data_IF_654754400917
#
_entry.id   IF_654754400917
#
_cell.length_a   1.000
_cell.length_b   1.000
_cell.length_c   1.000
_cell.angle_alpha   90.00
_cell.angle_beta   90.00
_cell.angle_gamma   90.00
#
_symmetry.space_group_name_H-M   'P 1'
#
loop_
_entity.id
_entity.type
_entity.pdbx_description
1 polymer ?
#
# COMPACT_ATOMS: atom_id res chain seq x y z
N UNK A 1 -3.46 37.27 81.78
CA UNK A 1 -2.53 36.47 82.29
C UNK A 1 -3.15 34.80 81.36
N UNK A 2 -1.79 34.41 80.59
CA UNK A 2 -1.84 33.11 79.69
C UNK A 2 -3.06 32.20 79.18
N UNK A 3 -3.25 32.17 78.10
CA UNK A 3 -2.42 30.81 76.99
C UNK A 3 -3.81 30.18 76.55
N UNK A 4 -4.21 29.91 75.46
CA UNK A 4 -3.98 28.85 74.60
C UNK A 4 -4.38 27.46 75.01
N UNK A 5 -4.51 26.53 73.95
CA UNK A 5 -5.70 26.55 73.03
C UNK A 5 -6.57 24.63 73.63
N UNK A 6 -7.14 24.07 72.89
CA UNK A 6 -7.75 23.56 72.09
C UNK A 6 -9.10 23.14 71.72
N UNK A 7 -9.15 22.75 70.28
CA UNK A 7 -9.64 22.26 69.27
C UNK A 7 -11.93 21.98 69.12
N UNK A 8 -12.33 22.59 68.45
CA UNK A 8 -13.67 21.88 67.81
C UNK A 8 -13.51 21.54 66.69
N UNK A 9 -14.21 20.70 66.32
CA UNK A 9 -14.08 20.39 64.83
C UNK A 9 -15.40 20.60 64.42
N UNK A 10 -15.31 21.43 63.04
CA UNK A 10 -16.65 21.85 62.08
C UNK A 10 -16.48 20.68 60.80
N UNK A 11 -17.52 20.23 60.70
CA UNK A 11 -18.02 19.73 59.16
C UNK A 11 -19.39 20.71 58.43
N UNK A 12 -18.94 20.98 57.36
CA UNK A 12 -19.82 21.94 56.94
C UNK A 12 -19.70 21.34 55.14
N UNK A 13 -21.22 21.09 55.34
CA UNK A 13 -21.72 20.33 53.92
C UNK A 13 -22.08 21.58 52.80
N UNK A 14 -21.89 21.93 51.89
CA UNK A 14 -22.02 22.59 50.86
C UNK A 14 -22.85 21.95 49.57
N UNK A 15 -23.96 22.20 49.15
CA UNK A 15 -24.63 22.21 48.17
C UNK A 15 -24.02 22.84 47.03
N UNK A 16 -24.12 22.26 46.08
CA UNK A 16 -23.54 23.44 44.73
C UNK A 16 -24.11 22.00 43.17
N UNK A 17 -25.11 22.93 43.05
CA UNK A 17 -25.87 22.77 41.32
C UNK A 17 -24.91 22.87 40.43
N UNK A 18 -24.64 22.24 39.21
CA UNK A 18 -23.54 21.79 38.50
C UNK A 18 -23.21 22.51 37.61
N UNK A 19 -22.22 22.99 37.08
CA UNK A 19 -21.08 23.63 36.37
C UNK A 19 -21.06 22.81 35.22
N UNK A 20 -21.46 23.28 34.37
CA UNK A 20 -21.15 23.53 32.88
C UNK A 20 -20.16 23.75 32.48
N UNK A 21 -18.83 23.75 32.42
CA UNK A 21 -17.64 24.05 31.79
C UNK A 21 -17.10 23.12 31.28
N UNK A 22 -17.06 22.67 30.08
CA UNK A 22 -15.62 22.91 29.32
C UNK A 22 -16.05 22.54 28.05
N UNK A 23 -17.01 22.63 26.75
CA UNK A 23 -16.83 22.51 25.75
C UNK A 23 -16.44 23.98 24.67
N UNK A 24 -15.36 24.21 24.65
CA UNK A 24 -14.11 25.13 24.24
C UNK A 24 -12.97 24.63 23.97
N UNK A 25 -12.41 23.99 23.47
CA UNK A 25 -11.42 23.37 22.79
C UNK A 25 -11.59 22.53 21.53
N UNK A 26 -12.21 22.86 20.51
CA UNK A 26 -13.06 22.15 19.06
C UNK A 26 -12.89 23.56 18.54
N UNK A 27 -11.38 24.22 17.25
CA UNK A 27 -11.87 25.34 16.37
C UNK A 27 -10.59 26.01 16.62
N UNK A 28 -10.11 25.47 15.33
CA UNK A 28 -8.97 25.61 14.44
C UNK A 28 -7.21 24.83 14.81
N UNK A 29 -7.55 24.10 14.38
CA UNK A 29 -6.03 23.87 13.61
C UNK A 29 -5.60 24.71 12.36
N UNK A 30 -5.01 25.46 12.64
CA UNK A 30 -4.81 26.15 11.70
C UNK A 30 -4.68 25.79 9.96
N UNK A 31 -5.89 26.42 9.67
CA UNK A 31 -5.97 25.80 8.12
C UNK A 31 -4.58 25.40 6.96
N UNK A 32 -3.56 25.79 7.33
CA UNK A 32 -2.26 25.89 6.62
C UNK A 32 -1.36 24.47 7.44
N UNK A 33 -2.21 23.88 7.67
CA UNK A 33 -1.20 22.44 8.32
C UNK A 33 -2.38 21.10 7.90
N UNK A 34 -2.87 21.18 7.06
CA UNK A 34 -3.57 19.91 6.28
C UNK A 34 -2.68 19.49 5.39
N UNK A 35 -2.80 18.00 4.63
CA UNK A 35 -2.34 17.87 3.61
C UNK A 35 -3.01 18.03 1.99
N UNK A 36 -4.36 18.44 2.03
CA UNK A 36 -4.78 19.39 1.16
C UNK A 36 -4.25 20.61 1.11
N UNK A 37 -4.16 21.66 1.82
CA UNK A 37 -3.68 22.73 1.85
C UNK A 37 -2.26 23.01 1.46
N UNK A 38 -1.04 21.74 1.42
CA UNK A 38 0.22 21.46 1.37
C UNK A 38 -0.37 21.01 -0.72
N UNK A 39 -0.70 20.31 -0.82
CA UNK A 39 -0.88 20.36 -2.10
C UNK A 39 -1.51 20.97 -3.15
N UNK A 40 -2.79 21.95 -2.80
CA UNK A 40 -2.46 23.29 -3.71
C UNK A 40 -2.17 24.11 -3.82
N UNK A 41 -0.62 24.08 -3.30
CA UNK A 41 0.76 24.80 -4.06
C UNK A 41 0.59 24.16 -5.03
N UNK A 42 0.56 22.86 -5.60
CA UNK A 42 1.21 22.17 -7.02
C UNK A 42 2.51 21.82 -6.77
N UNK A 43 3.24 22.06 -5.77
CA UNK A 43 4.54 21.50 -5.75
C UNK A 43 4.54 21.21 -4.11
N UNK A 44 5.25 19.78 -3.96
CA UNK A 44 5.36 19.07 -2.55
C UNK A 44 6.86 18.77 -2.39
N UNK A 45 7.48 18.46 -0.97
CA UNK A 45 8.55 18.16 -1.25
C UNK A 45 8.87 17.06 0.16
N UNK A 46 8.88 15.82 -0.33
CA UNK A 46 9.37 14.55 0.95
C UNK A 46 10.66 15.65 1.55
N UNK A 47 10.39 15.57 2.80
CA UNK A 47 11.87 15.39 3.97
C UNK A 47 12.13 14.57 4.67
N UNK A 48 12.90 13.96 4.52
CA UNK A 48 13.43 12.63 5.37
C UNK A 48 13.70 12.90 6.63
N UNK A 49 13.03 12.70 7.66
CA UNK A 49 12.96 12.68 8.87
C UNK A 49 13.89 11.49 9.75
N UNK A 50 13.59 10.06 9.41
CA UNK A 50 13.68 9.36 9.87
C UNK A 50 14.23 8.17 8.85
N UNK A 51 15.55 7.73 9.10
CA UNK A 51 15.55 6.32 9.01
C UNK A 51 15.90 5.20 9.36
N UNK A 52 15.78 3.67 9.15
CA UNK A 52 15.72 2.38 10.14
C UNK A 52 16.50 1.60 8.77
N UNK A 53 17.31 1.64 9.31
CA UNK A 53 18.53 0.54 8.35
C UNK A 53 19.15 -0.64 9.29
N UNK A 54 19.84 -1.49 8.60
CA UNK A 54 20.66 -2.62 9.74
C UNK A 54 21.31 -2.15 10.90
N UNK A 55 22.04 -0.97 10.70
CA UNK A 55 23.11 -0.28 12.16
C UNK A 55 21.73 -0.08 13.30
N UNK A 56 20.69 -0.15 13.06
CA UNK A 56 19.48 0.50 13.91
C UNK A 56 19.10 -0.84 14.78
N UNK A 57 19.40 -2.36 14.14
CA UNK A 57 18.74 -3.83 14.49
C UNK A 57 20.14 -4.17 15.84
N UNK A 58 19.61 -4.91 16.54
CA UNK A 58 19.93 -6.16 17.35
C UNK A 58 20.91 -7.04 16.06
N UNK A 59 22.30 -7.54 16.43
CA UNK A 59 22.72 -8.56 15.21
C UNK A 59 22.23 -9.64 15.05
N UNK A 60 21.18 -9.99 15.49
CA UNK A 60 20.69 -11.51 15.37
C UNK A 60 19.20 -10.84 13.83
N UNK A 61 18.82 -10.02 14.50
CA UNK A 61 17.48 -9.37 13.37
C UNK A 61 18.34 -8.62 11.61
N UNK A 62 17.76 -9.35 10.90
CA UNK A 62 18.62 -9.04 9.35
C UNK A 62 17.69 -8.83 8.53
N UNK A 63 17.52 -7.46 8.28
CA UNK A 63 16.43 -7.07 6.67
C UNK A 63 17.35 -7.40 5.92
N UNK A 64 16.36 -8.50 5.57
CA UNK A 64 17.25 -9.12 4.00
C UNK A 64 16.38 -9.11 2.66
N UNK A 65 15.29 -8.83 2.75
CA UNK A 65 14.09 -8.51 1.80
C UNK A 65 12.48 -8.12 2.21
N UNK A 66 12.65 -6.65 2.78
CA UNK A 66 11.57 -6.27 2.96
C UNK A 66 10.79 -6.43 2.30
N UNK A 67 9.13 -6.54 1.91
CA UNK A 67 8.56 -5.86 0.88
C UNK A 67 7.60 -5.38 1.20
N UNK A 68 6.76 -5.09 2.16
CA UNK A 68 5.20 -4.80 2.73
C UNK A 68 5.69 -3.98 4.25
N UNK A 69 4.83 -3.19 4.61
CA UNK A 69 4.97 -2.10 5.94
C UNK A 69 3.00 -1.85 5.74
N UNK A 70 2.86 -2.03 7.53
CA UNK A 70 2.08 -1.25 7.65
C UNK A 70 2.05 -0.60 9.29
N UNK A 71 0.82 0.16 9.44
CA UNK A 71 1.19 0.75 11.26
C UNK A 71 0.04 0.58 12.00
N UNK A 72 -0.13 0.36 12.95
CA UNK A 72 -0.60 0.09 13.66
C UNK A 72 -1.44 1.38 14.13
N UNK A 73 -2.12 1.55 15.19
CA UNK A 73 -3.44 2.93 15.76
C UNK A 73 -1.96 3.62 16.42
N UNK A 74 -1.32 3.10 17.53
CA UNK A 74 -0.37 3.58 17.89
C UNK A 74 1.18 4.79 17.21
N UNK A 75 1.02 3.77 15.82
CA UNK A 75 2.15 4.65 15.08
C UNK A 75 3.56 3.08 14.62
N UNK A 76 3.31 2.29 15.93
CA UNK A 76 4.41 1.27 15.37
C UNK A 76 4.19 0.86 14.25
N UNK A 77 5.26 0.28 13.47
CA UNK A 77 5.55 -0.01 12.08
C UNK A 77 5.65 -1.28 12.23
N UNK A 78 5.26 -2.08 11.36
CA UNK A 78 5.60 -3.79 11.24
C UNK A 78 5.73 -3.96 9.62
N UNK A 79 6.79 -4.28 9.67
CA UNK A 79 7.64 -4.62 8.35
C UNK A 79 7.68 -5.97 7.67
N UNK A 80 7.12 -6.34 6.70
CA UNK A 80 7.31 -7.76 6.48
C UNK A 80 8.33 -8.00 5.57
N UNK A 81 9.46 -9.13 6.45
CA UNK A 81 10.27 -9.52 5.46
C UNK A 81 10.68 -11.02 4.89
N UNK A 82 10.19 -10.90 3.73
CA UNK A 82 10.03 -11.89 2.62
C UNK A 82 10.78 -12.88 2.89
N UNK A 83 12.23 -13.00 2.95
CA UNK A 83 13.59 -13.61 3.20
C UNK A 83 13.46 -14.53 4.29
N UNK A 84 13.45 -13.46 5.43
CA UNK A 84 13.67 -13.96 6.82
C UNK A 84 11.78 -14.59 7.22
N UNK A 85 10.88 -14.23 6.28
CA UNK A 85 9.66 -15.40 6.45
C UNK A 85 9.10 -14.28 8.11
N UNK A 86 9.60 -13.31 8.46
CA UNK A 86 9.04 -13.22 9.55
C UNK A 86 8.56 -11.09 9.85
N UNK A 87 7.76 -10.78 10.64
CA UNK A 87 7.63 -9.56 11.04
C UNK A 87 8.31 -8.35 12.02
N UNK A 88 9.35 -7.83 11.48
CA UNK A 88 9.60 -6.66 12.22
C UNK A 88 9.21 -5.40 13.08
N UNK A 89 8.57 -5.52 14.33
CA UNK A 89 8.28 -4.60 14.84
C UNK A 89 8.70 -3.06 15.45
N UNK A 90 8.45 -2.18 15.14
CA UNK A 90 9.58 -0.65 15.37
C UNK A 90 8.22 -0.16 16.76
N UNK A 91 8.66 0.80 17.01
CA UNK A 91 8.09 2.31 17.42
C UNK A 91 7.74 3.33 16.77
N UNK A 92 7.20 4.10 16.78
CA UNK A 92 7.06 5.61 15.52
C UNK A 92 8.33 6.33 15.88
N UNK A 93 9.19 6.11 16.72
CA UNK A 93 10.73 6.71 15.84
C UNK A 93 11.34 5.69 16.05
N UNK A 94 11.55 4.65 15.37
CA UNK A 94 12.41 3.47 14.47
C UNK A 94 13.10 2.62 15.58
N UNK A 95 12.51 2.71 16.73
CA UNK A 95 13.50 1.59 17.81
C UNK A 95 12.77 -0.01 18.00
N UNK A 96 13.83 -0.47 17.67
CA UNK A 96 12.94 -2.05 17.55
C UNK A 96 12.67 -2.45 18.68
N UNK A 97 11.23 -3.20 18.36
CA UNK A 97 10.81 -4.02 19.44
C UNK A 97 10.54 -4.93 19.53
N UNK A 98 10.54 -5.71 18.69
CA UNK A 98 10.28 -7.66 18.45
C UNK A 98 10.28 -7.70 17.27
N UNK A 99 10.92 -9.09 17.10
CA UNK A 99 10.26 -9.96 15.76
C UNK A 99 8.84 -11.35 16.02
N UNK A 100 7.81 -11.14 15.09
CA UNK A 100 6.90 -11.89 14.98
C UNK A 100 6.93 -12.85 14.11
N UNK A 101 6.79 -13.97 14.52
CA UNK A 101 6.53 -15.12 13.61
C UNK A 101 8.53 -15.54 12.86
N UNK A 102 8.69 -16.21 12.42
CA UNK A 102 9.43 -17.61 12.32
C UNK A 102 9.47 -18.32 10.63
N UNK A 103 10.48 -18.66 10.15
CA UNK A 103 10.36 -19.84 9.00
C UNK A 103 9.61 -20.93 9.46
N UNK A 104 8.40 -21.46 8.79
CA UNK A 104 7.96 -23.00 8.96
C UNK A 104 6.55 -22.44 8.43
N UNK A 105 5.93 -23.94 8.86
CA UNK A 105 4.26 -24.14 8.38
C UNK A 105 2.88 -24.32 9.49
N UNK A 106 3.96 -24.41 10.82
CA UNK A 106 2.86 -24.27 12.07
C UNK A 106 2.11 -22.97 12.45
N UNK A 107 1.47 -22.69 13.28
CA UNK A 107 0.94 -21.81 14.17
C UNK A 107 2.02 -20.60 14.42
N UNK A 108 1.76 -19.77 13.52
CA UNK A 108 2.25 -18.30 14.04
C UNK A 108 3.69 -18.35 13.28
N UNK A 109 3.96 -19.56 11.94
CA UNK A 109 5.24 -19.45 11.21
C UNK A 109 4.81 -18.88 9.75
N UNK A 110 5.61 -18.63 9.07
CA UNK A 110 5.58 -18.08 8.32
C UNK A 110 6.43 -18.58 6.93
N UNK A 111 6.34 -18.67 5.64
CA UNK A 111 6.97 -19.03 4.23
C UNK A 111 6.77 -18.55 3.31
N UNK A 112 7.62 -17.49 3.12
CA UNK A 112 7.50 -16.46 1.86
C UNK A 112 6.06 -15.77 2.06
N UNK A 113 6.06 -14.58 2.99
CA UNK A 113 4.93 -14.30 3.64
C UNK A 113 5.16 -12.72 1.93
N UNK A 114 3.85 -12.69 1.88
CA UNK A 114 4.38 -11.31 0.48
C UNK A 114 3.37 -9.88 0.66
N UNK A 115 2.17 -9.76 2.27
CA UNK A 115 1.67 -8.79 1.87
C UNK A 115 0.79 -8.83 3.12
N UNK A 116 1.03 -7.71 3.91
CA UNK A 116 0.12 -7.42 5.41
C UNK A 116 -0.52 -6.56 5.56
N UNK A 117 -1.35 -6.56 6.43
CA UNK A 117 -2.31 -5.50 6.66
C UNK A 117 -2.92 -5.79 8.43
N UNK A 118 -2.78 -4.57 8.88
CA UNK A 118 -3.43 -3.98 10.30
C UNK A 118 -4.24 -3.56 10.43
N UNK A 119 -5.58 -4.85 10.85
CA UNK A 119 -6.82 -4.04 11.62
C UNK A 119 -7.24 -4.48 12.80
N UNK A 120 -7.66 -3.33 13.77
CA UNK A 120 -7.69 -2.98 14.84
C UNK A 120 -6.39 -3.82 15.88
N UNK A 121 -6.50 -5.02 16.41
CA UNK A 121 -5.47 -5.62 16.96
C UNK A 121 -4.83 -7.35 16.44
N UNK A 122 -4.92 -7.39 15.21
CA UNK A 122 -4.43 -8.15 14.23
C UNK A 122 -3.65 -7.85 13.36
N UNK A 123 -3.09 -8.48 12.93
CA UNK A 123 -2.18 -8.92 11.48
C UNK A 123 -2.31 -9.44 11.00
N UNK A 124 -3.25 -9.09 9.53
CA UNK A 124 -3.48 -10.15 8.45
C UNK A 124 -1.90 -10.27 7.74
N UNK A 125 -2.16 -11.39 7.19
CA UNK A 125 -0.11 -12.16 6.25
C UNK A 125 -1.18 -12.70 5.23
N UNK A 126 -0.84 -12.31 4.03
CA UNK A 126 -0.73 -13.40 2.97
C UNK A 126 0.35 -14.46 2.84
N UNK A 127 0.77 -15.75 3.43
CA UNK A 127 1.06 -16.13 3.54
C UNK A 127 1.39 -17.20 2.17
N UNK A 128 2.37 -17.06 1.18
CA UNK A 128 1.98 -17.11 -0.14
C UNK A 128 2.71 -18.80 -0.05
N UNK A 129 3.84 -18.95 -0.04
CA UNK A 129 3.97 -20.64 0.05
C UNK A 129 3.05 -21.75 0.62
N UNK A 130 3.03 -21.28 1.67
CA UNK A 130 1.92 -22.05 3.17
C UNK A 130 0.89 -22.05 2.13
N UNK A 131 0.12 -21.38 1.09
CA UNK A 131 -0.85 -20.85 0.20
C UNK A 131 -2.09 -20.68 1.36
N UNK A 132 -2.04 -19.61 2.41
CA UNK A 132 -3.34 -19.44 3.85
C UNK A 132 -2.97 -17.97 3.91
N UNK A 133 -4.21 -16.73 4.42
CA UNK A 133 -4.58 -16.25 4.74
C UNK A 133 -4.06 -16.66 6.55
N UNK A 134 -3.22 -15.98 7.31
CA UNK A 134 -2.77 -16.17 8.72
C UNK A 134 -3.15 -14.75 9.54
N UNK A 135 -3.66 -14.56 10.55
CA UNK A 135 -4.24 -13.61 11.61
C UNK A 135 -3.07 -14.15 12.67
N UNK A 136 -2.23 -13.02 13.07
CA UNK A 136 -1.82 -13.09 14.36
C UNK A 136 -2.07 -11.94 14.95
N UNK A 137 -1.90 -11.89 16.67
CA UNK A 137 -2.09 -10.66 17.14
C UNK A 137 -0.80 -9.46 16.66
N UNK A 138 -1.21 -8.45 17.29
CA UNK A 138 0.10 -7.40 17.15
C UNK A 138 1.31 -8.00 18.48
N UNK A 139 0.82 -8.66 19.20
CA UNK A 139 2.25 -9.58 20.04
C UNK A 139 2.34 -10.53 19.31
N UNK A 140 1.92 -10.87 18.20
CA UNK A 140 2.55 -12.25 17.65
C UNK A 140 1.87 -13.37 18.10
N UNK A 141 1.37 -13.83 18.92
CA UNK A 141 0.42 -14.38 19.28
C UNK A 141 -0.62 -15.14 18.11
N UNK A 142 -0.60 -16.63 17.14
CA UNK A 142 -1.45 -16.89 16.41
C UNK A 142 -2.87 -17.14 17.06
N UNK A 143 -3.64 -16.38 15.75
CA UNK A 143 -5.20 -16.06 16.21
C UNK A 143 -5.93 -17.28 14.93
N UNK A 144 -5.91 -17.35 13.87
CA UNK A 144 -6.37 -18.29 13.13
C UNK A 144 -5.49 -18.42 11.29
N UNK A 145 -5.86 -19.15 10.48
CA UNK A 145 -5.67 -19.27 9.43
C UNK A 145 -6.97 -19.77 8.40
N UNK A 146 -6.86 -19.33 7.16
CA UNK A 146 -7.90 -19.77 6.39
C UNK A 146 -7.02 -20.16 4.85
N UNK A 147 -7.15 -21.31 3.77
CA UNK A 147 -6.73 -21.83 3.20
C UNK A 147 -7.33 -21.24 1.69
N UNK A 148 -6.88 -20.86 0.58
CA UNK A 148 -7.52 -20.20 -0.53
C UNK A 148 -8.46 -20.86 -0.93
N UNK A 149 -9.22 -21.90 -0.83
CA UNK A 149 -10.09 -22.86 -1.74
C UNK A 149 -11.99 -21.66 -1.11
N UNK A 150 -11.35 -20.83 -0.72
CA UNK A 150 -12.85 -19.73 -0.55
C UNK A 150 -12.44 -18.47 -1.30
N UNK A 151 -11.38 -18.41 -1.98
CA UNK A 151 -11.62 -17.61 -2.76
C UNK A 151 -11.20 -17.61 -4.05
N UNK A 152 -11.82 -16.38 -4.99
CA UNK A 152 -11.94 -17.15 -6.33
C UNK A 152 -10.58 -16.86 -6.80
N UNK A 153 -9.21 -16.09 -6.76
CA UNK A 153 -7.81 -16.52 -6.79
C UNK A 153 -6.80 -16.51 -6.18
N UNK A 154 -5.86 -16.34 -6.60
CA UNK A 154 -4.46 -16.17 -5.45
C UNK A 154 -4.55 -14.99 -4.81
N UNK A 155 -4.41 -14.53 -3.63
CA UNK A 155 -4.13 -13.37 -3.02
C UNK A 155 -2.79 -12.45 -4.07
N UNK A 156 -2.81 -11.40 -4.00
CA UNK A 156 -2.33 -10.71 -4.65
C UNK A 156 -1.60 -9.37 -3.55
N UNK A 157 -2.75 -8.90 -2.89
CA UNK A 157 -2.94 -7.51 -2.13
C UNK A 157 -3.77 -8.07 -1.11
N UNK A 158 -3.58 -7.38 0.14
CA UNK A 158 -4.74 -7.14 1.16
C UNK A 158 -4.40 -5.60 2.17
N UNK A 159 -5.78 -5.60 2.44
CA UNK A 159 -6.07 -3.75 2.94
C UNK A 159 -6.92 -4.25 4.07
N UNK A 160 -6.89 -3.15 5.61
CA UNK A 160 -7.52 -3.32 6.58
C UNK A 160 -8.35 -2.37 6.21
N UNK A 161 -9.76 -2.69 6.62
CA UNK A 161 -10.93 -1.85 7.10
C UNK A 161 -11.28 -1.14 8.10
N UNK A 162 -11.37 -0.06 8.44
CA UNK A 162 -11.53 0.57 9.57
C UNK A 162 -12.60 -0.22 10.80
N UNK A 163 -12.81 -0.80 10.02
CA UNK A 163 -13.89 -1.92 10.92
C UNK A 163 -13.36 -3.04 11.69
N UNK A 164 -12.12 -3.40 11.18
CA UNK A 164 -11.62 -4.85 11.19
C UNK A 164 -11.69 -5.79 10.37
N UNK A 165 -12.29 -5.80 9.39
CA UNK A 165 -12.45 -6.34 8.39
C UNK A 165 -11.21 -6.40 7.40
N UNK A 166 -11.31 -7.07 6.17
CA UNK A 166 -10.31 -6.93 5.34
C UNK A 166 -10.70 -7.18 3.72
N UNK A 167 -10.39 -6.41 2.95
CA UNK A 167 -10.57 -6.59 1.77
C UNK A 167 -9.10 -7.36 0.84
N UNK A 168 -9.30 -8.44 0.48
CA UNK A 168 -8.29 -9.19 -0.42
C UNK A 168 -7.94 -8.78 -1.63
N UNK A 169 -7.82 -8.24 -2.89
CA UNK A 169 -7.53 -8.70 -4.05
C UNK A 169 -6.77 -10.11 -4.33
N UNK A 170 -7.46 -10.55 -4.88
CA UNK A 170 -7.04 -12.09 -5.89
C UNK A 170 -7.40 -11.83 -7.05
N UNK A 171 -6.12 -12.65 -7.83
CA UNK A 171 -6.23 -13.11 -9.04
C UNK A 171 -6.49 -14.52 -9.51
N UNK A 172 -7.35 -14.57 -10.59
CA UNK A 172 -7.45 -16.20 -11.41
C UNK A 172 -6.82 -16.29 -12.74
N UNK A 173 -6.05 -17.15 -13.05
CA UNK A 173 -5.05 -17.90 -14.08
C UNK A 173 -5.64 -18.44 -14.59
N UNK A 174 -6.39 -18.42 -16.13
CA UNK A 174 -6.87 -19.58 -16.97
C UNK A 174 -5.86 -20.61 -17.59
N UNK A 175 -4.79 -21.56 -16.67
CA UNK A 175 -3.58 -21.69 -17.58
C UNK A 175 -4.25 -23.02 -18.20
N UNK A 176 -5.39 -23.86 -18.49
CA UNK A 176 -5.67 -24.66 -19.57
C UNK A 176 -6.44 -23.06 -20.61
N UNK A 177 -6.89 -22.49 -20.65
CA UNK A 177 -6.86 -21.41 -21.93
C UNK A 177 -6.25 -20.43 -22.12
N UNK A 178 -5.34 -20.00 -22.49
CA UNK A 178 -4.33 -19.05 -22.72
C UNK A 178 -5.23 -18.10 -23.49
N UNK A 179 -6.13 -18.58 -23.97
CA UNK A 179 -6.76 -16.86 -24.71
C UNK A 179 -8.01 -16.39 -24.25
N UNK A 180 -8.60 -17.03 -22.97
CA UNK A 180 -9.15 -16.41 -21.77
C UNK A 180 -8.30 -15.28 -20.59
N UNK A 181 -9.14 -14.35 -20.85
CA UNK A 181 -8.14 -12.86 -19.73
C UNK A 181 -7.75 -13.84 -18.65
N UNK A 182 -7.22 -12.97 -16.96
CA UNK A 182 -6.98 -12.92 -16.12
C UNK A 182 -8.39 -12.37 -15.32
N UNK A 183 -8.75 -12.88 -14.09
CA UNK A 183 -10.19 -12.05 -13.44
C UNK A 183 -9.03 -11.39 -12.36
N UNK A 184 -9.29 -10.47 -12.25
CA UNK A 184 -8.94 -9.71 -10.65
C UNK A 184 -10.24 -9.70 -10.12
N UNK A 185 -10.30 -9.96 -8.45
CA UNK A 185 -11.69 -9.82 -7.29
C UNK A 185 -11.12 -9.02 -6.66
N UNK A 186 -11.74 -8.39 -5.83
CA UNK A 186 -11.48 -7.71 -4.75
C UNK A 186 -12.88 -8.27 -3.96
N UNK A 187 -12.12 -9.31 -2.91
CA UNK A 187 -12.84 -9.78 -1.72
C UNK A 187 -13.20 -9.30 -0.40
N UNK A 188 -14.01 -9.24 0.32
CA UNK A 188 -14.36 -8.62 1.81
C UNK A 188 -14.28 -10.02 2.33
N UNK A 189 -13.62 -9.75 3.89
CA UNK A 189 -13.40 -11.08 4.52
C UNK A 189 -13.50 -10.53 6.11
N UNK A 190 -13.94 -11.00 7.26
CA UNK A 190 -14.60 -11.16 8.06
C UNK A 190 -12.92 -10.84 9.04
N UNK A 191 -13.07 -10.68 10.54
CA UNK A 191 -11.84 -10.70 11.11
C UNK A 191 -11.24 -11.76 11.23
N UNK A 192 -12.10 -12.99 11.36
CA UNK A 192 -12.04 -14.80 11.20
C UNK A 192 -11.77 -15.53 10.14
N UNK A 193 -11.58 -14.59 8.97
CA UNK A 193 -11.23 -14.97 7.42
C UNK A 193 -12.35 -15.72 6.55
N UNK A 194 -13.58 -15.44 7.23
CA UNK A 194 -14.33 -15.74 6.55
C UNK A 194 -14.27 -14.84 4.64
N UNK A 195 -14.51 -15.30 3.80
CA UNK A 195 -15.32 -14.47 2.57
C UNK A 195 -17.16 -14.16 2.87
N UNK A 196 -17.07 -13.29 2.86
CA UNK A 196 -18.35 -12.26 2.61
C UNK A 196 -19.24 -11.77 1.58
N UNK A 197 -17.98 -11.92 0.69
CA UNK A 197 -18.53 -11.06 -0.58
C UNK A 197 -17.55 -10.94 -1.61
N UNK A 198 -17.74 -10.64 -2.94
CA UNK A 198 -16.71 -10.29 -4.10
C UNK A 198 -17.05 -9.21 -4.47
N UNK A 199 -16.90 -7.74 -4.00
CA UNK A 199 -17.24 -6.62 -4.09
C UNK A 199 -17.25 -5.85 -5.48
N UNK A 200 -16.59 -6.74 -5.89
CA UNK A 200 -16.01 -5.73 -7.42
C UNK A 200 -15.06 -7.18 -8.33
N UNK A 201 -14.99 -7.45 -9.36
CA UNK A 201 -14.29 -7.85 -10.71
C UNK A 201 -13.92 -7.33 -12.01
N UNK A 202 -13.04 -7.60 -12.48
CA UNK A 202 -12.79 -7.29 -13.72
C UNK A 202 -11.77 -8.01 -14.55
N UNK A 203 -12.19 -8.17 -15.78
CA UNK A 203 -11.48 -8.94 -16.94
C UNK A 203 -10.18 -8.35 -16.77
N UNK A 204 -8.67 -8.81 -16.97
CA UNK A 204 -7.37 -8.38 -17.67
C UNK A 204 -6.33 -8.94 -18.05
N UNK A 205 -5.48 -8.42 -19.11
CA UNK A 205 -4.46 -9.20 -19.95
C UNK A 205 -3.33 -8.49 -19.41
N UNK A 206 -2.97 -9.20 -18.46
CA UNK A 206 -1.55 -8.51 -17.41
C UNK A 206 -0.38 -9.43 -18.39
N UNK A 207 -0.79 -11.02 -18.49
CA UNK A 207 0.35 -11.58 -19.09
C UNK A 207 -0.28 -12.56 -20.27
N UNK A 208 0.46 -13.41 -20.81
CA UNK A 208 0.23 -13.84 -21.38
C UNK A 208 0.89 -15.62 -21.56
N UNK A 209 0.40 -16.74 -21.86
CA UNK A 209 1.17 -18.00 -21.63
C UNK A 209 1.23 -18.14 -23.38
N UNK A 210 2.52 -18.10 -23.47
CA UNK A 210 2.98 -18.72 -24.63
C UNK A 210 3.97 -20.37 -24.83
N UNK A 211 3.57 -20.85 -25.35
CA UNK A 211 4.33 -22.23 -25.63
C UNK A 211 5.28 -22.20 -26.43
N UNK A 212 6.91 -22.63 -26.34
CA UNK A 212 7.55 -22.66 -27.09
C UNK A 212 8.56 -23.91 -26.90
N UNK A 213 9.06 -24.34 -28.10
CA UNK A 213 9.48 -25.88 -28.07
C UNK A 213 8.47 -26.54 -27.31
N UNK A 214 9.40 -28.22 -27.34
CA UNK A 214 8.59 -29.19 -27.15
C UNK A 214 8.14 -29.16 -25.74
N UNK A 215 6.71 -28.62 -25.23
CA UNK A 215 6.05 -28.54 -23.91
C UNK A 215 6.33 -27.65 -22.76
N UNK A 216 7.69 -26.35 -23.33
CA UNK A 216 7.81 -25.09 -22.80
C UNK A 216 6.77 -24.50 -22.75
N UNK A 217 6.19 -24.06 -21.67
CA UNK A 217 5.34 -23.19 -21.39
C UNK A 217 5.89 -21.60 -20.47
N UNK A 218 6.29 -20.37 -21.24
CA UNK A 218 6.66 -19.10 -20.51
C UNK A 218 5.37 -18.37 -20.25
N UNK A 219 5.11 -17.65 -18.79
CA UNK A 219 4.22 -16.65 -18.18
C UNK A 219 4.93 -15.45 -18.81
N UNK A 220 4.45 -14.56 -20.07
CA UNK A 220 4.69 -13.21 -20.70
C UNK A 220 4.26 -12.10 -19.98
N UNK A 221 4.69 -11.20 -19.16
CA UNK A 221 4.05 -9.91 -19.10
C UNK A 221 3.46 -9.04 -19.86
N UNK A 222 2.46 -9.01 -20.30
CA UNK A 222 2.02 -7.49 -20.96
C UNK A 222 2.39 -6.16 -21.30
N UNK A 223 3.18 -5.91 -21.33
CA UNK A 223 3.92 -4.31 -21.39
C UNK A 223 2.86 -3.46 -21.28
N UNK A 224 2.64 -2.20 -20.39
CA UNK A 224 1.23 -1.34 -20.65
C UNK A 224 -0.11 -1.67 -20.82
N UNK A 225 -0.15 -2.99 -20.60
CA UNK A 225 -1.58 -3.11 -20.00
C UNK A 225 -2.35 -2.55 -19.52
N UNK A 226 -3.41 -1.93 -18.88
CA UNK A 226 -4.75 -1.37 -18.03
C UNK A 226 -4.84 -2.18 -16.86
N UNK A 227 -4.52 -1.89 -15.64
CA UNK A 227 -4.99 -2.58 -14.47
C UNK A 227 -5.81 -1.97 -13.79
N UNK A 228 -6.47 -3.08 -12.71
CA UNK A 228 -7.24 -2.25 -11.66
C UNK A 228 -6.42 -1.70 -10.48
N UNK A 229 -6.32 -0.89 -10.47
CA UNK A 229 -5.90 0.07 -8.89
C UNK A 229 -7.00 0.02 -8.04
N UNK A 230 -6.65 0.21 -6.86
CA UNK A 230 -7.68 0.58 -5.75
C UNK A 230 -7.12 0.58 -4.04
N UNK A 231 -7.84 1.46 -3.79
CA UNK A 231 -7.08 1.79 -2.21
C UNK A 231 -8.32 2.25 -1.21
N UNK A 232 -8.46 1.90 0.21
CA UNK A 232 -8.89 2.25 1.37
C UNK A 232 -9.37 3.51 1.56
N UNK A 233 -10.32 4.37 1.74
CA UNK A 233 -10.44 5.51 2.55
C UNK A 233 -10.33 5.49 3.90
N UNK A 234 -10.43 6.31 4.88
CA UNK A 234 -10.30 5.99 6.04
C UNK A 234 -11.98 6.19 6.79
N UNK A 235 -12.85 6.06 6.22
CA UNK A 235 -14.31 6.20 6.27
C UNK A 235 -14.27 4.69 5.76
N UNK A 236 -13.80 3.85 5.54
CA UNK A 236 -14.46 2.94 4.78
C UNK A 236 -14.62 2.73 3.63
N UNK A 237 -14.78 3.77 2.62
CA UNK A 237 -15.30 3.49 1.74
C UNK A 237 -14.24 2.93 0.24
N UNK A 238 -14.07 2.29 -0.69
CA UNK A 238 -13.31 1.67 -2.13
C UNK A 238 -13.22 2.75 -2.43
N UNK A 239 -12.00 3.25 -2.84
CA UNK A 239 -11.69 3.82 -4.40
C UNK A 239 -11.05 2.60 -5.77
N UNK A 240 -11.90 2.70 -7.00
CA UNK A 240 -11.32 1.53 -7.84
C UNK A 240 -11.47 2.30 -8.71
N UNK A 241 -10.20 2.11 -9.95
CA UNK A 241 -10.47 2.03 -11.47
C UNK A 241 -9.62 1.21 -11.91
N UNK A 242 -10.24 1.08 -13.09
CA UNK A 242 -9.31 0.34 -14.14
C UNK A 242 -8.60 1.90 -15.46
N UNK A 243 -7.09 1.50 -15.62
CA UNK A 243 -6.63 2.38 -15.80
C UNK A 243 -6.49 2.44 -17.30
N UNK A 244 -7.04 2.05 -17.80
CA UNK A 244 -7.13 2.20 -19.48
C UNK A 244 -7.80 3.38 -20.29
N UNK A 245 -8.40 4.14 -19.20
CA UNK A 245 -9.21 5.36 -19.49
C UNK A 245 -8.70 6.24 -18.03
N UNK A 246 -8.75 7.79 -17.80
CA UNK A 246 -8.88 8.58 -16.47
C UNK A 246 -10.32 8.33 -16.42
N UNK A 247 -10.22 7.10 -15.25
CA UNK A 247 -11.71 6.82 -14.90
C UNK A 247 -11.05 5.89 -13.72
N UNK A 248 -12.18 6.46 -12.46
CA UNK A 248 -12.00 5.73 -10.89
C UNK A 248 -13.12 6.16 -10.54
N UNK A 249 -13.63 5.29 -9.51
CA UNK A 249 -15.55 5.32 -8.91
C UNK A 249 -14.82 5.24 -7.50
N UNK A 250 -15.89 5.56 -6.66
CA UNK A 250 -16.12 5.33 -5.24
C UNK A 250 -17.08 4.04 -4.81
N UNK A 251 -16.78 3.54 -4.42
CA UNK A 251 -17.68 2.37 -4.05
C UNK A 251 -17.96 2.34 -2.47
N UNK A 252 -19.39 1.58 -2.38
CA UNK A 252 -19.52 1.51 -0.64
C UNK A 252 -18.65 -0.15 -0.65
N UNK A 253 -19.53 -0.69 0.61
CA UNK A 253 -18.95 -2.84 0.96
C UNK A 253 -19.62 -3.17 0.48
N UNK A 254 -20.88 -2.81 0.16
CA UNK A 254 -21.46 -3.89 -0.58
C UNK A 254 -21.46 -3.88 -1.78
N UNK A 255 -20.48 -3.22 -2.45
CA UNK A 255 -20.31 -3.27 -3.94
C UNK A 255 -20.69 -2.29 -4.86
N UNK A 256 -21.50 -1.14 -3.85
CA UNK A 256 -21.96 -0.15 -5.11
C UNK A 256 -21.27 0.64 -5.62
N UNK A 257 -21.53 1.23 -7.05
CA UNK A 257 -20.62 2.71 -7.50
C UNK A 257 -21.99 3.35 -6.71
N UNK A 258 -21.20 4.47 -6.41
CA UNK A 258 -21.58 5.18 -6.10
C UNK A 258 -20.95 6.87 -6.86
N UNK A 259 -20.00 6.69 -7.36
CA UNK A 259 -19.79 8.17 -8.28
C UNK A 259 -18.46 8.12 -9.13
N UNK A 260 -19.13 7.80 -10.45
CA UNK A 260 -17.93 7.86 -10.99
C UNK A 260 -16.67 9.14 -11.59
N UNK A 261 -15.70 8.89 -11.58
CA UNK A 261 -14.78 10.50 -11.74
C UNK A 261 -14.22 10.22 -12.93
N UNK A 262 -14.32 10.72 -13.83
CA UNK A 262 -13.36 10.75 -15.36
C UNK A 262 -12.52 12.52 -15.27
N UNK A 263 -11.48 12.14 -16.40
CA UNK A 263 -10.96 13.44 -16.20
C UNK A 263 -10.36 13.40 -17.72
N UNK A 264 -10.78 14.44 -18.53
CA UNK A 264 -9.64 14.77 -19.68
C UNK A 264 -8.01 14.13 -20.00
N UNK A 265 -7.98 13.82 -20.58
CA UNK A 265 -6.34 13.29 -20.45
C UNK A 265 -5.80 13.35 -22.06
N UNK A 266 -4.80 13.26 -21.94
CA UNK A 266 -3.91 12.70 -23.61
C UNK A 266 -3.36 11.42 -23.35
N UNK A 267 -3.67 10.59 -24.21
CA UNK A 267 -3.19 9.39 -24.62
C UNK A 267 -1.41 9.43 -25.06
N UNK A 268 -1.14 8.69 -24.16
CA UNK A 268 0.71 8.68 -24.87
C UNK A 268 0.96 7.55 -25.58
N UNK A 269 1.28 7.80 -26.05
CA UNK A 269 1.74 6.49 -27.12
C UNK A 269 2.68 5.87 -25.99
N UNK A 270 2.86 4.19 -26.82
CA UNK A 270 3.97 3.61 -26.80
C UNK A 270 5.15 4.04 -27.99
N UNK A 271 6.21 4.38 -27.32
CA UNK A 271 7.20 4.36 -29.01
C UNK A 271 8.32 3.20 -28.37
N UNK A 272 9.08 3.44 -29.20
CA UNK A 272 10.26 2.19 -29.62
C UNK A 272 11.25 1.82 -28.49
N UNK A 273 11.61 3.11 -28.06
CA UNK A 273 12.37 2.90 -26.62
C UNK A 273 11.63 2.39 -25.71
N UNK A 274 10.40 2.64 -25.56
CA UNK A 274 9.57 1.95 -24.20
C UNK A 274 9.66 0.62 -24.42
N UNK A 275 9.45 -0.15 -25.88
CA UNK A 275 9.86 -1.55 -26.31
C UNK A 275 10.90 -2.11 -26.50
N UNK A 276 12.10 -1.52 -26.05
CA UNK A 276 13.29 -1.89 -25.91
C UNK A 276 13.54 -2.19 -24.50
N UNK A 277 13.36 -0.73 -23.42
CA UNK A 277 13.33 -1.04 -22.47
C UNK A 277 12.45 -1.89 -21.89
N UNK A 278 11.70 -2.03 -22.39
CA UNK A 278 10.50 -3.31 -21.69
C UNK A 278 11.57 -4.91 -21.70
N UNK A 279 11.71 -4.79 -23.24
CA UNK A 279 12.49 -6.37 -23.11
C UNK A 279 14.09 -6.36 -22.38
N UNK A 280 15.13 -5.10 -22.32
CA UNK A 280 16.04 -5.21 -21.78
C UNK A 280 16.19 -5.14 -20.07
N UNK A 281 14.80 -4.75 -19.46
CA UNK A 281 14.37 -5.08 -18.14
C UNK A 281 14.16 -6.49 -17.69
N UNK A 282 13.70 -7.54 -18.42
CA UNK A 282 13.78 -8.90 -18.46
C UNK A 282 14.43 -9.73 -17.93
N UNK A 283 14.49 -10.65 -17.38
CA UNK A 283 15.26 -11.89 -16.93
C UNK A 283 14.87 -13.27 -16.96
N UNK A 284 15.80 -14.06 -17.24
CA UNK A 284 15.29 -15.12 -17.89
C UNK A 284 16.36 -16.50 -17.16
N UNK A 285 16.07 -17.61 -16.94
CA UNK A 285 16.83 -18.26 -16.25
C UNK A 285 16.94 -19.08 -17.74
N UNK A 286 18.20 -19.69 -17.88
CA UNK A 286 18.60 -20.33 -18.87
C UNK A 286 19.12 -22.11 -18.49
N UNK A 287 19.07 -22.46 -19.07
CA UNK A 287 19.01 -24.12 -19.32
C UNK A 287 20.19 -24.67 -18.61
N UNK A 288 21.68 -23.99 -18.69
CA UNK A 288 22.24 -24.02 -17.68
C UNK A 288 22.16 -23.46 -16.04
N UNK A 289 21.30 -22.96 -15.85
CA UNK A 289 21.45 -22.45 -14.50
C UNK A 289 21.65 -21.16 -14.47
N UNK A 290 22.05 -20.91 -15.52
CA UNK A 290 22.56 -18.99 -15.23
C UNK A 290 21.22 -17.73 -15.48
N UNK A 291 21.16 -16.80 -14.77
CA UNK A 291 20.02 -15.80 -15.26
C UNK A 291 20.55 -14.82 -16.38
N UNK A 292 19.89 -14.92 -17.24
CA UNK A 292 20.28 -13.97 -18.62
C UNK A 292 19.65 -12.79 -18.32
N UNK A 293 20.01 -11.59 -18.70
CA UNK A 293 19.50 -10.39 -18.82
C UNK A 293 18.96 -9.96 -20.68
N UNK A 294 17.69 -9.74 -20.50
CA UNK A 294 16.96 -9.27 -22.01
C UNK A 294 16.16 -10.32 -22.35
N UNK A 295 14.93 -10.23 -22.82
CA UNK A 295 14.25 -11.39 -23.16
C UNK A 295 14.64 -12.23 -24.44
N UNK A 296 14.39 -13.45 -25.04
CA UNK A 296 14.86 -14.60 -26.14
C UNK A 296 13.86 -13.95 -26.55
N UNK A 297 14.39 -14.34 -28.00
CA UNK A 297 14.04 -13.71 -29.57
C UNK A 297 12.10 -14.45 -29.50
N UNK A 298 12.22 -15.51 -28.79
CA UNK A 298 10.73 -15.99 -29.05
C UNK A 298 9.67 -14.93 -28.26
N UNK A 299 10.19 -14.44 -27.05
CA UNK A 299 9.71 -13.58 -26.42
C UNK A 299 9.04 -12.26 -26.99
N UNK A 300 10.23 -11.85 -28.07
CA UNK A 300 10.19 -10.80 -28.61
C UNK A 300 9.32 -10.83 -29.50
N UNK A 301 9.80 -11.48 -30.42
CA UNK A 301 8.74 -12.00 -31.74
C UNK A 301 6.75 -12.55 -31.47
N UNK A 302 6.85 -13.16 -29.63
CA UNK A 302 5.49 -12.94 -29.41
C UNK A 302 4.41 -11.85 -28.44
N UNK A 303 5.58 -10.80 -28.23
CA UNK A 303 5.19 -10.04 -27.65
C UNK A 303 4.50 -8.63 -28.28
N UNK A 304 3.06 -8.34 -28.05
CA UNK A 304 2.61 -7.32 -28.60
C UNK A 304 2.41 -6.07 -27.72
N UNK A 305 2.53 -4.87 -28.28
CA UNK A 305 2.55 -3.97 -27.26
C UNK A 305 1.45 -3.08 -27.77
N UNK A 306 0.73 -2.47 -27.00
CA UNK A 306 -0.93 -1.20 -26.98
C UNK A 306 -0.26 -0.40 -27.88
N UNK A 307 -1.21 0.54 -29.01
CA UNK A 307 -1.02 1.57 -29.29
C UNK A 307 -0.15 3.18 -28.30
N UNK A 308 -1.05 2.88 -27.09
CA UNK A 308 -0.97 3.67 -26.41
C UNK A 308 -0.92 2.80 -25.04
N UNK A 309 -0.39 4.00 -23.86
CA UNK A 309 -0.16 3.52 -22.44
C UNK A 309 -1.70 3.64 -21.80
N UNK A 310 -2.03 3.29 -20.86
CA UNK A 310 -2.85 3.50 -20.21
C UNK A 310 -2.94 4.91 -19.79
N UNK A 311 -4.10 5.21 -19.06
CA UNK A 311 -4.44 6.96 -18.22
C UNK A 311 -3.46 7.29 -17.39
N UNK A 312 -3.53 6.22 -16.63
CA UNK A 312 -2.36 5.78 -15.21
C UNK A 312 -1.80 4.53 -14.77
N UNK A 313 -1.04 4.92 -13.92
CA UNK A 313 -0.35 3.85 -13.78
C UNK A 313 -0.30 3.12 -11.62
N UNK A 314 -0.93 4.36 -11.43
CA UNK A 314 -0.51 4.18 -9.55
C UNK A 314 -2.30 4.95 -9.05
N UNK A 315 -2.73 4.28 -8.11
CA UNK A 315 -3.93 5.12 -6.88
C UNK A 315 -3.40 4.97 -6.03
N UNK A 316 -3.42 5.79 -5.35
CA UNK A 316 -3.36 5.48 -3.76
C UNK A 316 -4.16 6.93 -2.72
N UNK A 317 -4.56 6.18 -1.58
CA UNK A 317 -5.45 7.20 -0.51
C UNK A 317 -4.74 7.72 0.84
N UNK A 318 -4.38 8.82 0.58
CA UNK A 318 -3.63 9.58 2.12
C UNK A 318 -4.25 9.53 2.92
N UNK A 319 -3.61 9.82 4.27
CA UNK A 319 -4.01 9.59 5.42
C UNK A 319 -5.45 10.82 5.30
N UNK A 320 -5.56 11.25 4.88
CA UNK A 320 -6.94 12.38 4.88
C UNK A 320 -7.64 12.07 4.07
N UNK A 321 -7.61 10.97 2.91
CA UNK A 321 -8.67 10.35 2.54
C UNK A 321 -8.90 10.29 0.79
N UNK A 322 -7.37 11.98 0.61
CA UNK A 322 -7.19 12.52 -0.45
C UNK A 322 -6.78 11.09 -1.40
N UNK A 323 -7.62 11.19 -2.98
CA UNK A 323 -7.00 10.26 -3.67
C UNK A 323 -6.12 10.92 -4.74
N UNK A 324 -4.40 9.79 -4.71
CA UNK A 324 -3.77 10.45 -5.42
C UNK A 324 -3.55 9.53 -6.36
N UNK A 325 -3.37 9.89 -8.03
CA UNK A 325 -3.34 9.38 -9.21
C UNK A 325 -2.19 9.76 -9.57
N UNK A 326 -1.12 8.56 -10.25
CA UNK A 326 -0.07 8.63 -11.47
C UNK A 326 -0.35 8.66 -12.34
N UNK A 327 -0.87 10.03 -13.13
CA UNK A 327 -1.09 9.96 -14.62
C UNK A 327 0.37 9.54 -15.46
N UNK A 328 -0.34 8.88 -16.65
CA UNK A 328 0.92 8.50 -17.64
C UNK A 328 1.24 10.19 -18.73
N UNK A 329 2.44 10.64 -18.49
CA UNK A 329 2.51 11.58 -19.22
C UNK A 329 4.16 11.45 -20.38
N UNK A 330 4.20 12.47 -21.19
CA UNK A 330 4.93 12.20 -22.68
C UNK A 330 6.20 12.21 -21.74
N UNK A 331 6.41 12.84 -21.13
CA UNK A 331 7.53 13.56 -20.72
C UNK A 331 7.91 12.42 -19.04
N UNK A 332 8.59 11.18 -19.20
CA UNK A 332 8.60 10.01 -18.04
C UNK A 332 9.72 10.72 -17.10
N UNK A 333 10.27 11.12 -16.98
CA UNK A 333 11.05 12.07 -15.23
C UNK A 333 10.11 12.80 -14.89
N UNK A 334 9.28 13.57 -15.91
CA UNK A 334 8.32 14.74 -15.22
C UNK A 334 7.08 13.78 -14.76
N UNK A 335 6.31 12.68 -15.59
CA UNK A 335 5.57 11.85 -15.45
C UNK A 335 5.62 10.90 -13.47
N UNK A 336 7.29 10.64 -13.56
CA UNK A 336 7.57 10.02 -11.72
C UNK A 336 7.39 11.14 -11.10
N UNK A 337 7.45 11.93 -11.02
CA UNK A 337 7.30 13.11 -9.92
C UNK A 337 6.05 13.93 -10.16
N UNK A 338 5.12 13.58 -10.94
CA UNK A 338 4.06 14.27 -10.73
C UNK A 338 2.37 13.51 -10.69
N UNK A 339 1.74 14.14 -9.87
CA UNK A 339 0.53 13.26 -8.98
C UNK A 339 -0.71 14.16 -9.55
N UNK A 340 -2.23 13.63 -9.94
CA UNK A 340 -3.08 14.30 -9.58
C UNK A 340 -3.63 13.65 -8.22
N UNK A 341 -4.20 15.06 -7.70
CA UNK A 341 -5.05 14.96 -6.70
C UNK A 341 -6.27 15.10 -6.57
N UNK A 342 -6.99 14.55 -5.76
CA UNK A 342 -8.62 14.49 -5.73
C UNK A 342 -8.68 14.71 -4.00
N UNK A 343 -10.27 15.50 -3.80
CA UNK A 343 -10.47 14.86 -2.45
C UNK A 343 -11.54 13.78 -2.25
N UNK A 344 -11.41 13.62 -0.93
CA UNK A 344 -12.63 12.07 -0.38
C UNK A 344 -13.82 11.86 -1.28
N UNK A 345 -14.41 13.14 -1.98
CA UNK A 345 -15.69 12.95 -2.63
C UNK A 345 -15.19 12.83 -4.48
N UNK A 346 -13.97 12.88 -4.26
CA UNK A 346 -13.58 12.38 -6.04
C UNK A 346 -13.43 14.05 -6.77
N UNK A 347 -13.64 14.98 -6.13
CA UNK A 347 -13.42 16.06 -6.99
C UNK A 347 -11.80 16.65 -6.62
N UNK A 348 -11.26 16.99 -7.85
CA UNK A 348 -10.22 17.24 -8.22
C UNK A 348 -9.39 18.80 -7.32
N UNK A 349 -8.00 18.41 -6.66
CA UNK A 349 -7.85 19.57 -6.15
C UNK A 349 -6.86 20.01 -6.91
N UNK A 350 -5.58 19.61 -7.13
CA UNK A 350 -4.84 19.75 -7.76
C UNK A 350 -3.68 18.76 -7.95
N UNK A 351 -2.74 19.23 -9.79
CA UNK A 351 -2.05 18.44 -10.27
C UNK A 351 -0.54 19.25 -9.29
N UNK A 352 -0.09 17.92 -8.42
CA UNK A 352 1.09 18.24 -7.68
C UNK A 352 2.56 17.87 -8.25
N UNK A 353 3.63 17.98 -8.46
CA UNK A 353 4.99 17.85 -8.41
C UNK A 353 5.69 17.78 -7.04
N UNK A 354 6.55 16.32 -7.04
CA UNK A 354 6.91 15.78 -5.97
C UNK A 354 8.28 15.49 -6.05
N UNK A 355 8.55 15.99 -5.09
CA UNK A 355 10.28 16.22 -4.62
C UNK A 355 11.44 15.37 -3.36
N UNK A 356 12.06 15.67 -3.86
CA UNK A 356 12.92 14.41 -2.25
C UNK A 356 13.00 13.49 -2.12
N UNK A 357 12.43 12.63 -3.04
CA UNK A 357 12.74 11.03 -3.42
C UNK A 357 13.05 10.96 -5.31
N UNK A 358 14.05 9.93 -5.10
CA UNK A 358 14.21 9.39 -6.82
C UNK A 358 13.01 8.73 -7.55
N UNK A 359 12.81 9.02 -8.27
CA UNK A 359 12.05 7.79 -8.74
C UNK A 359 10.47 8.59 -8.17
N UNK A 360 9.34 7.64 -8.56
CA UNK A 360 8.02 7.18 -8.62
C UNK A 360 7.59 7.11 -7.16
N UNK A 361 6.74 8.14 -6.00
CA UNK A 361 6.45 7.26 -4.99
C UNK A 361 5.54 6.08 -5.16
N UNK A 362 4.05 6.49 -5.77
CA UNK A 362 3.09 5.31 -6.33
C UNK A 362 3.71 4.29 -6.91
N UNK A 363 4.94 4.13 -7.08
CA UNK A 363 5.41 2.49 -7.36
C UNK A 363 6.54 2.17 -6.18
N UNK A 364 6.61 2.48 -5.01
CA UNK A 364 7.54 1.91 -3.85
C UNK A 364 6.86 0.70 -3.40
N UNK A 365 7.77 0.29 -2.95
CA UNK A 365 7.01 -1.04 -2.40
C UNK A 365 7.18 -0.70 -0.40
N UNK A 366 5.68 -1.45 0.26
CA UNK A 366 5.98 -0.59 1.53
C UNK A 366 5.41 0.65 2.04
N UNK A 367 4.46 1.04 1.14
CA UNK A 367 4.37 2.27 1.20
C UNK A 367 3.08 2.64 2.63
N UNK A 368 3.00 3.49 3.51
CA UNK A 368 2.08 4.17 4.01
C UNK A 368 1.94 5.27 4.57
N UNK A 369 0.85 5.96 5.04
CA UNK A 369 0.63 6.95 5.47
C UNK A 369 0.93 7.24 6.82
N UNK A 370 0.63 8.22 7.33
CA UNK A 370 0.41 8.35 8.73
C UNK A 370 0.70 10.11 8.94
N UNK A 371 -0.78 10.79 8.77
CA UNK A 371 -0.82 11.62 9.21
C UNK A 371 0.37 12.90 7.52
N UNK A 372 0.67 13.49 8.01
CA UNK A 372 1.36 14.09 7.11
C UNK A 372 2.65 13.34 6.23
N UNK A 373 3.18 12.07 7.48
CA UNK A 373 4.02 11.13 7.50
C UNK A 373 3.85 10.30 6.20
N UNK A 374 4.83 9.62 5.78
CA UNK A 374 4.78 8.78 4.67
C UNK A 374 6.03 7.51 5.17
N UNK A 375 5.75 6.69 5.04
CA UNK A 375 6.98 5.64 4.92
C UNK A 375 7.05 4.77 3.76
N UNK A 376 7.95 4.23 3.84
CA UNK A 376 8.67 3.66 2.56
C UNK A 376 9.82 2.74 2.77
N UNK A 377 9.64 1.27 1.82
CA UNK A 377 10.81 1.20 1.94
C UNK A 377 11.80 1.44 0.44
N UNK A 378 12.91 1.71 0.93
CA UNK A 378 13.86 2.20 -0.21
C UNK A 378 15.53 1.60 0.24
N UNK A 379 16.17 2.01 -1.16
CA UNK A 379 17.33 1.14 -1.16
C UNK A 379 18.46 2.04 -0.95
N UNK A 380 19.29 2.15 0.55
CA UNK A 380 20.66 3.02 0.10
C UNK A 380 21.73 2.93 -0.53
N UNK A 381 22.58 3.96 -0.74
CA UNK A 381 23.71 3.08 -1.94
C UNK A 381 24.33 2.56 -1.98
N UNK A 382 24.57 1.38 -1.10
CA UNK A 382 24.75 0.27 -1.52
C UNK A 382 23.67 -0.97 -1.87
N UNK A 383 22.88 -0.36 -2.12
CA UNK A 383 21.52 -1.31 -2.46
C UNK A 383 20.81 -1.83 -1.15
N UNK A 384 21.22 -2.20 -0.14
CA UNK A 384 20.49 -2.34 0.60
C UNK A 384 19.27 -1.83 1.66
N UNK A 385 18.39 -2.59 2.03
CA UNK A 385 17.03 -1.99 2.24
C UNK A 385 17.20 -1.23 3.75
N UNK A 386 16.29 -0.06 3.43
CA UNK A 386 15.81 0.96 4.85
C UNK A 386 14.64 0.95 4.47
N UNK A 387 14.38 1.43 5.33
CA UNK A 387 12.82 2.09 5.98
C UNK A 387 12.76 3.73 6.25
N UNK A 388 12.47 4.17 5.40
CA UNK A 388 12.37 6.01 5.36
C UNK A 388 11.08 6.51 5.70
N UNK A 389 11.25 7.45 7.04
CA UNK A 389 10.25 8.52 6.91
C UNK A 389 10.50 9.78 6.71
N UNK A 390 9.31 10.20 5.73
CA UNK A 390 9.25 11.26 5.33
C UNK A 390 8.31 12.04 5.75
N UNK A 391 8.50 13.32 6.00
CA UNK A 391 7.85 13.98 5.81
C UNK A 391 7.17 14.80 4.76
N UNK A 392 6.05 15.23 4.31
CA UNK A 392 5.33 15.88 3.19
C UNK A 392 4.95 17.64 3.80
N UNK A 393 5.92 18.15 2.97
CA UNK A 393 5.79 19.78 3.20
C UNK A 393 5.39 20.37 2.23
N UNK A 394 5.21 21.86 2.11
CA UNK A 394 5.14 22.44 0.81
C UNK A 394 6.77 22.50 0.21
N UNK A 395 6.41 22.64 -1.17
CA UNK A 395 8.23 23.28 -1.30
C UNK A 395 8.48 24.67 -0.51
N UNK A 396 10.04 24.93 -0.46
CA UNK A 396 10.20 25.69 -0.32
C UNK A 396 10.51 27.12 -0.94
N UNK A 397 9.69 27.90 -1.14
CA UNK A 397 9.51 29.41 -1.76
C UNK A 397 11.13 29.70 -2.30
N UNK A 398 11.49 29.49 -3.54
CA UNK A 398 12.55 30.55 -3.53
C UNK A 398 12.17 31.81 -2.62
N UNK A 399 13.28 32.65 -1.85
CA UNK A 399 13.38 33.54 -1.49
C UNK A 399 13.92 34.04 -2.34
#
# INVERSE_FOLDING_TARGET
MKFKPAFSTFILLLVGLPFLFSSFMNGQKKAADTLVEIYRQGKINLVQELVIDQSNLPTEVVLASPIDLSLDSAGNIYLLDFRESDIKKFDLKGKFLQVIGRPGQGPGEFNAPFSLAIASDRILVWDMRNRRLTTVSLTGQYLTSANLTQLKGRPWRVKALPDGRFIVETKKTYFADPQKPQEVFLELLSPELEVKKVIYSHSVWENKFIRFGEGGLANVPLPFSPRVHWDVLPQGKIVIGYSENYEFSLYTLQGEEIKKITRPYQPVKVTKEDQKNHFARMTFASSDGTTKKGAPDFIVKNTTFPRYKPAYRGLLVDSEGNILIQPYLKDKEKMERTLDVFDSQGNFIQRIEVSGIKGSLLTRSGLCWQGKFIWLIEKDSEGLPIIVKYRVTAWPKKN
#
